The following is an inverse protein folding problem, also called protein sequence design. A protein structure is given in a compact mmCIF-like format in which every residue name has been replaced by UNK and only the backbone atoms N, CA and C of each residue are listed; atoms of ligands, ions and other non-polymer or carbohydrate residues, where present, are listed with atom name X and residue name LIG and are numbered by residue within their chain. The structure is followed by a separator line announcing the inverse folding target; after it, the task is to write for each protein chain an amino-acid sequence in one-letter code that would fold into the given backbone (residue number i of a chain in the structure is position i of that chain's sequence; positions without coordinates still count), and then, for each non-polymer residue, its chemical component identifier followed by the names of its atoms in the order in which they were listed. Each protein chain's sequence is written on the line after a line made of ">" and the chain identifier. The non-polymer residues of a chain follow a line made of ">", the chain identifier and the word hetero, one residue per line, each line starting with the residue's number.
data_IF_722194111181
#
_entry.id   IF_722194111181
#
_cell.length_a   1.000
_cell.length_b   1.000
_cell.length_c   1.000
_cell.angle_alpha   90.00
_cell.angle_beta   90.00
_cell.angle_gamma   90.00
#
_symmetry.space_group_name_H-M   'P 1'
#
loop_
_entity.id
_entity.type
_entity.pdbx_description
1 polymer ?
#
# COMPACT_ATOMS: atom_id res chain seq x y z
N UNK A 1 -1.75 7.61 -26.57
CA UNK A 1 -1.04 8.23 -25.47
C UNK A 1 -2.04 8.50 -24.10
N UNK A 2 -3.41 9.32 -24.61
CA UNK A 2 -3.90 9.52 -23.54
C UNK A 2 -5.14 8.19 -23.52
N UNK A 3 -5.32 7.06 -24.36
CA UNK A 3 -6.33 6.12 -24.00
C UNK A 3 -5.87 5.37 -23.09
N UNK A 4 -4.87 5.10 -22.53
CA UNK A 4 -4.06 3.83 -21.59
C UNK A 4 -4.56 4.60 -20.09
N UNK A 5 -5.11 5.55 -19.78
CA UNK A 5 -5.20 6.14 -18.47
C UNK A 5 -6.54 5.51 -18.24
N UNK A 6 -7.81 4.70 -19.34
CA UNK A 6 -9.02 4.29 -18.72
C UNK A 6 -8.92 2.74 -18.30
N UNK A 7 -7.28 1.91 -18.77
CA UNK A 7 -6.83 0.79 -18.43
C UNK A 7 -6.09 1.37 -16.85
N UNK A 8 -7.33 1.09 -15.55
CA UNK A 8 -6.59 1.16 -14.52
C UNK A 8 -6.61 -0.49 -13.25
N UNK A 9 -5.62 -0.06 -12.66
CA UNK A 9 -5.39 -1.69 -12.24
C UNK A 9 -6.37 -1.28 -10.74
N UNK A 10 -6.74 -2.44 -10.00
CA UNK A 10 -7.84 -2.15 -8.78
C UNK A 10 -6.63 -1.96 -7.78
N UNK A 11 -7.73 -1.11 -6.74
CA UNK A 11 -6.69 -0.36 -5.37
C UNK A 11 -7.25 -0.45 -4.60
N UNK A 12 -8.41 -1.45 -4.72
CA UNK A 12 -9.05 -1.94 -3.36
C UNK A 12 -8.41 -2.55 -1.77
N UNK A 13 -8.03 -1.89 -0.73
CA UNK A 13 -7.78 -2.76 0.57
C UNK A 13 -8.36 -4.11 0.59
N UNK A 14 -7.98 -5.38 0.77
CA UNK A 14 -8.37 -6.12 1.48
C UNK A 14 -9.18 -5.82 3.07
N UNK A 15 -9.82 -6.47 3.45
CA UNK A 15 -10.25 -6.22 5.26
C UNK A 15 -8.72 -6.45 6.19
N UNK A 16 -8.53 -5.28 6.76
CA UNK A 16 -7.82 -5.26 8.15
C UNK A 16 -8.33 -5.96 9.21
N UNK A 17 -7.00 -6.91 9.99
CA UNK A 17 -7.27 -7.47 11.32
C UNK A 17 -6.21 -6.41 12.01
N UNK A 18 -6.24 -6.16 13.09
CA UNK A 18 -5.72 -5.63 13.70
C UNK A 18 -5.11 -6.97 14.67
N UNK A 19 -5.73 -8.24 14.82
CA UNK A 19 -5.16 -9.32 15.56
C UNK A 19 -3.63 -10.04 14.58
N UNK A 20 -3.75 -9.82 13.53
CA UNK A 20 -2.50 -9.93 12.24
C UNK A 20 -1.63 -8.93 11.70
N UNK A 21 -1.74 -7.60 12.85
CA UNK A 21 -0.73 -6.77 12.57
C UNK A 21 0.27 -7.29 13.09
N UNK A 22 1.60 -6.82 12.86
CA UNK A 22 3.00 -6.95 13.57
C UNK A 22 3.16 -6.33 15.08
N UNK A 23 2.24 -5.26 15.28
CA UNK A 23 1.96 -4.82 16.69
C UNK A 23 1.58 -5.55 17.37
N UNK A 24 0.90 -6.27 17.06
CA UNK A 24 -0.04 -7.30 17.83
C UNK A 24 0.78 -8.75 18.53
N UNK A 25 2.01 -8.60 17.43
CA UNK A 25 2.62 -10.16 18.22
C UNK A 25 4.31 -9.70 18.68
N UNK A 26 5.01 -8.03 18.40
CA UNK A 26 6.03 -7.56 18.94
C UNK A 26 5.46 -6.30 19.48
N UNK A 27 5.96 -6.28 20.74
CA UNK A 27 6.24 -4.54 21.57
C UNK A 27 7.45 -4.29 20.64
N UNK A 28 6.76 -3.46 19.51
CA UNK A 28 7.58 -2.13 19.05
C UNK A 28 7.67 -0.47 19.39
N UNK A 29 8.86 -0.19 19.56
CA UNK A 29 9.41 0.96 20.11
C UNK A 29 8.26 2.20 19.28
N UNK A 30 7.74 3.15 19.94
CA UNK A 30 6.85 4.08 19.08
C UNK A 30 8.12 4.65 17.42
N UNK A 31 9.23 4.92 17.87
CA UNK A 31 9.95 5.46 16.49
C UNK A 31 10.41 4.36 15.64
N UNK A 32 10.40 3.44 16.05
CA UNK A 32 10.28 2.17 15.28
C UNK A 32 9.04 2.09 14.20
N UNK A 33 8.05 2.02 15.05
CA UNK A 33 6.60 1.44 14.44
C UNK A 33 6.28 2.86 13.53
N UNK A 34 6.38 4.20 13.64
CA UNK A 34 7.03 5.34 12.69
C UNK A 34 7.44 4.99 11.38
N UNK A 35 8.19 4.18 11.86
CA UNK A 35 9.18 3.79 10.26
C UNK A 35 8.32 2.69 9.65
N UNK A 36 8.40 1.58 10.26
CA UNK A 36 7.42 0.46 9.87
C UNK A 36 6.21 1.38 8.88
N UNK A 37 5.41 2.20 9.55
CA UNK A 37 4.42 2.45 8.56
C UNK A 37 4.45 3.09 8.04
N UNK A 38 5.53 4.51 7.46
CA UNK A 38 5.90 4.63 6.52
C UNK A 38 6.69 4.40 5.24
N UNK A 39 7.38 3.34 5.93
CA UNK A 39 7.97 2.46 4.78
C UNK A 39 7.75 1.28 4.69
N UNK A 40 6.74 0.56 4.79
CA UNK A 40 6.02 -0.86 5.22
C UNK A 40 4.98 -1.06 4.72
N UNK A 41 4.12 0.20 5.98
CA UNK A 41 2.78 -0.37 5.35
C UNK A 41 2.06 0.10 5.52
N UNK A 42 2.05 1.37 4.93
CA UNK A 42 1.45 1.90 4.11
C UNK A 42 1.62 1.88 2.68
N UNK A 43 2.33 1.06 2.13
CA UNK A 43 2.02 0.05 0.76
C UNK A 43 1.98 -0.82 0.58
N UNK A 44 2.42 -1.75 1.90
CA UNK A 44 2.41 -3.72 1.94
C UNK A 44 1.93 -3.78 2.78
N UNK A 45 0.62 -3.31 3.09
CA UNK A 45 -0.47 -4.10 3.83
C UNK A 45 -1.71 -3.68 3.93
N UNK A 46 -2.80 -4.50 4.71
CA UNK A 46 -4.45 -4.51 4.38
C UNK A 46 -4.84 -2.73 4.60
N UNK A 47 -3.79 -1.43 4.43
CA UNK A 47 -4.12 -0.37 4.79
C UNK A 47 -3.04 0.52 4.41
N UNK A 48 -2.55 -0.16 2.87
CA UNK A 48 -2.20 0.90 2.24
C UNK A 48 -2.83 2.30 1.69
N UNK A 49 -2.02 3.07 1.66
CA UNK A 49 -2.34 4.74 1.32
C UNK A 49 -1.85 4.89 -0.04
N UNK A 50 -2.98 4.62 -1.01
CA UNK A 50 -2.24 4.61 -2.62
C UNK A 50 -1.69 6.33 -3.01
N UNK A 51 -0.21 6.22 -3.09
CA UNK A 51 -0.02 7.86 -3.51
C UNK A 51 -0.59 8.45 -4.97
N UNK A 52 -0.82 9.82 -4.97
CA UNK A 52 -1.54 10.37 -6.27
C UNK A 52 -1.21 9.75 -7.57
N UNK A 53 0.44 9.56 -7.45
CA UNK A 53 0.64 9.16 -9.01
C UNK A 53 0.13 7.81 -9.36
N UNK A 54 -0.45 6.82 -8.37
CA UNK A 54 -0.99 6.03 -8.52
C UNK A 54 -2.04 5.91 -9.27
N UNK A 55 -2.71 6.76 -9.47
CA UNK A 55 -4.12 7.07 -10.55
C UNK A 55 -3.40 7.64 -12.23
N UNK A 56 -2.18 7.86 -12.63
CA UNK A 56 -1.39 8.20 -13.79
C UNK A 56 -0.88 7.04 -14.25
N UNK A 57 -1.12 6.61 -15.48
CA UNK A 57 -0.46 5.56 -16.15
C UNK A 57 0.49 5.44 -16.97
N UNK A 58 1.12 5.15 -17.44
CA UNK A 58 1.99 3.60 -16.80
C UNK A 58 2.11 3.37 -15.83
N UNK A 59 2.33 4.37 -14.59
CA UNK A 59 3.18 4.29 -12.95
C UNK A 59 1.78 3.99 -12.47
N UNK A 60 0.76 3.61 -12.47
CA UNK A 60 -0.15 2.97 -11.90
C UNK A 60 -0.44 1.94 -12.27
N UNK A 61 0.04 0.98 -12.99
CA UNK A 61 0.29 -0.51 -12.98
C UNK A 61 1.82 -1.11 -12.06
N UNK A 62 2.81 -0.04 -12.56
CA UNK A 62 4.43 -0.26 -12.41
C UNK A 62 3.89 -0.70 -10.53
N UNK A 63 2.99 0.37 -9.89
CA UNK A 63 2.63 0.64 -8.22
C UNK A 63 2.38 -0.35 -8.04
N UNK A 64 1.25 -0.86 -9.06
CA UNK A 64 0.30 -2.10 -8.05
C UNK A 64 0.83 -3.20 -8.31
N UNK A 65 1.73 -3.48 -9.60
CA UNK A 65 2.40 -4.51 -9.86
C UNK A 65 3.29 -4.57 -8.58
N UNK A 66 3.88 -3.28 -8.01
CA UNK A 66 5.09 -3.65 -6.68
C UNK A 66 4.39 -4.08 -5.59
N UNK A 67 3.24 -3.21 -5.37
CA UNK A 67 2.28 -3.71 -3.98
C UNK A 67 1.82 -5.00 -3.42
N UNK A 68 1.18 -5.80 -5.16
CA UNK A 68 0.59 -6.76 -4.92
C UNK A 68 1.35 -7.87 -5.50
N UNK A 69 1.42 -8.94 -4.58
CA UNK A 69 2.01 -10.31 -5.12
C UNK A 69 1.24 -10.40 -6.66
#
# INVERSE_FOLDING_TARGET
>A
LAGIQFIRPDRTNPPFDEALAIESSLKIPSDVDAILSRSCNDCHSNKTEYPWYSNIAPISWSVVDHITP
#
